data_IF_779865654587
#
_entry.id   IF_779865654587
#
_cell.length_a   1.000
_cell.length_b   1.000
_cell.length_c   1.000
_cell.angle_alpha   90.00
_cell.angle_beta   90.00
_cell.angle_gamma   90.00
#
_symmetry.space_group_name_H-M   'P 1'
#
loop_
_entity.id
_entity.type
_entity.pdbx_description
1 polymer ?
#
# COMPACT_ATOMS: atom_id res chain seq x y z
N UNK A 1 -8.63 -1.77 4.99
CA UNK A 1 -9.50 -2.06 3.58
C UNK A 1 -10.60 -1.84 3.61
N UNK A 2 -11.25 -1.34 2.78
CA UNK A 2 -12.75 -1.51 1.94
C UNK A 2 -12.90 -2.40 0.95
N UNK A 3 -13.77 -3.39 1.27
CA UNK A 3 -14.11 -4.68 -0.30
C UNK A 3 -15.64 -5.09 0.16
N UNK A 4 -16.16 -5.99 -0.75
CA UNK A 4 -17.70 -6.27 -0.89
C UNK A 4 -17.97 -6.95 0.54
N UNK A 5 -17.05 -7.10 1.59
CA UNK A 5 -16.71 -8.28 2.54
C UNK A 5 -17.17 -7.52 3.71
N UNK A 6 -16.44 -6.30 3.85
CA UNK A 6 -16.47 -5.31 4.97
C UNK A 6 -17.03 -3.89 4.80
N UNK A 7 -16.98 -3.41 5.86
CA UNK A 7 -18.15 -2.03 6.06
C UNK A 7 -16.72 -0.88 6.11
N UNK A 8 -16.98 0.05 5.72
CA UNK A 8 -15.69 1.50 5.78
C UNK A 8 -16.07 1.95 7.29
N UNK A 9 -16.61 1.58 8.29
CA UNK A 9 -16.50 2.10 9.43
C UNK A 9 -17.70 1.46 10.36
N UNK A 10 -17.54 1.45 11.74
CA UNK A 10 -18.84 1.32 12.78
C UNK A 10 -18.93 2.68 13.17
N UNK A 11 -20.16 2.92 13.58
CA UNK A 11 -20.65 4.04 14.57
C UNK A 11 -21.82 3.33 15.37
N UNK A 12 -21.84 3.58 16.41
CA UNK A 12 -21.87 2.46 17.68
C UNK A 12 -22.41 3.39 18.67
N UNK A 13 -23.50 3.67 19.82
CA UNK A 13 -23.31 4.55 20.91
C UNK A 13 -23.28 6.15 20.74
N UNK A 14 -23.27 6.31 19.36
CA UNK A 14 -22.74 8.30 19.52
C UNK A 14 -21.60 8.25 19.16
N UNK A 15 -20.48 6.88 18.68
CA UNK A 15 -19.36 6.92 19.09
C UNK A 15 -18.77 6.67 17.36
N UNK A 16 -17.85 7.54 16.97
CA UNK A 16 -16.86 7.47 15.40
C UNK A 16 -18.15 7.70 14.91
N UNK A 17 -18.91 9.19 14.72
CA UNK A 17 -19.83 9.86 13.23
C UNK A 17 -18.67 10.21 12.54
N UNK A 18 -17.34 10.38 12.42
CA UNK A 18 -16.33 10.83 11.83
C UNK A 18 -15.59 9.84 10.93
N UNK A 19 -15.93 8.40 11.36
CA UNK A 19 -14.63 7.83 10.99
C UNK A 19 -14.90 6.74 9.43
N UNK A 20 -15.23 8.08 8.40
CA UNK A 20 -16.03 7.54 7.13
C UNK A 20 -14.59 6.76 6.05
N UNK A 21 -13.61 7.57 6.55
CA UNK A 21 -12.12 7.27 5.26
C UNK A 21 -11.28 5.99 5.91
N UNK A 22 -11.70 5.44 7.36
CA UNK A 22 -10.84 4.19 8.25
C UNK A 22 -11.16 3.18 6.99
N UNK A 23 -11.68 2.83 6.43
CA UNK A 23 -11.48 2.13 5.07
C UNK A 23 -10.65 1.89 3.90
N UNK A 24 -10.56 2.90 3.75
CA UNK A 24 -9.57 3.87 2.73
C UNK A 24 -8.34 3.55 2.25
N UNK A 25 -7.71 2.38 2.92
CA UNK A 25 -6.35 2.02 2.57
C UNK A 25 -5.47 2.78 4.05
N UNK A 26 -5.80 2.81 5.06
CA UNK A 26 -5.41 3.53 6.19
C UNK A 26 -3.46 2.70 6.38
N UNK A 27 -2.98 3.59 6.61
CA UNK A 27 -1.58 3.16 7.02
C UNK A 27 -0.81 4.11 7.86
N UNK A 28 -1.06 3.44 9.10
CA UNK A 28 -0.55 3.61 10.97
C UNK A 28 0.60 3.55 10.86
N UNK A 29 1.82 4.11 11.84
CA UNK A 29 3.49 3.98 12.03
C UNK A 29 3.41 4.68 13.40
N UNK A 30 3.97 3.51 14.23
CA UNK A 30 4.09 3.52 15.74
C UNK A 30 5.45 3.16 15.84
N UNK A 31 5.80 4.43 16.05
CA UNK A 31 7.71 4.04 16.16
C UNK A 31 7.93 4.28 17.56
N UNK A 32 7.05 5.33 18.46
CA UNK A 32 7.62 5.32 19.82
C UNK A 32 6.37 4.52 20.34
N UNK A 33 5.34 4.59 19.62
CA UNK A 33 4.53 3.91 20.15
C UNK A 33 2.92 4.81 20.96
N UNK A 34 3.21 6.26 20.61
CA UNK A 34 2.01 7.04 21.71
C UNK A 34 1.95 8.34 20.09
N UNK A 35 2.05 7.88 19.07
CA UNK A 35 1.75 8.93 17.91
C UNK A 35 0.56 8.57 17.78
N UNK A 36 -0.53 8.03 17.81
CA UNK A 36 -2.23 8.41 18.24
C UNK A 36 -2.87 8.24 19.31
N UNK A 37 -1.86 8.59 20.56
CA UNK A 37 -2.87 8.32 21.97
C UNK A 37 -3.06 9.96 22.19
N UNK A 38 -4.48 9.64 22.72
CA UNK A 38 -5.32 10.82 22.96
C UNK A 38 -5.77 12.31 22.12
N UNK A 39 -5.57 11.98 20.62
CA UNK A 39 -5.60 12.86 19.91
C UNK A 39 -6.66 12.99 18.60
N UNK A 40 -7.78 12.02 18.61
CA UNK A 40 -8.75 11.75 17.48
C UNK A 40 -9.87 12.86 17.55
N UNK A 41 -10.07 13.36 18.77
CA UNK A 41 -11.06 14.59 19.18
C UNK A 41 -10.54 15.54 18.66
N UNK A 42 -9.43 15.74 18.05
CA UNK A 42 -8.62 17.26 17.84
C UNK A 42 -8.45 16.88 16.17
N UNK A 43 -8.29 15.43 15.74
CA UNK A 43 -7.61 15.17 14.18
C UNK A 43 -8.82 16.47 13.14
N UNK A 44 -8.07 16.33 12.29
CA UNK A 44 -9.01 16.44 11.17
C UNK A 44 -9.12 14.55 10.67
N UNK A 45 -10.71 13.91 10.41
CA UNK A 45 -11.11 13.48 10.06
C UNK A 45 -10.76 12.89 8.54
N UNK A 46 -10.79 14.33 7.52
CA UNK A 46 -10.12 14.18 6.49
C UNK A 46 -8.85 13.38 6.04
N UNK A 47 -7.91 13.59 6.84
CA UNK A 47 -6.79 13.60 6.68
C UNK A 47 -6.63 11.85 7.81
N UNK A 48 -6.85 11.01 7.31
CA UNK A 48 -6.74 9.82 8.02
C UNK A 48 -5.30 9.07 7.44
N UNK A 49 -4.04 8.92 8.32
CA UNK A 49 -3.19 8.29 7.23
C UNK A 49 -3.41 7.37 6.37
N UNK A 50 -2.34 7.29 5.66
CA UNK A 50 -2.56 6.74 3.99
C UNK A 50 -3.41 6.40 3.27
N UNK A 51 -4.81 6.98 3.59
CA UNK A 51 -5.31 6.90 2.44
C UNK A 51 -5.41 8.00 1.44
N UNK A 52 -6.47 7.57 0.32
CA UNK A 52 -6.45 8.53 -0.78
C UNK A 52 -7.39 8.87 -0.66
N UNK A 53 -8.19 10.36 -1.21
CA UNK A 53 -9.28 10.79 -1.31
C UNK A 53 -9.67 11.93 -1.85
N UNK A 54 -10.93 12.35 -2.37
CA UNK A 54 -10.82 13.86 -2.31
C UNK A 54 -11.13 14.44 -1.38
N UNK A 55 -10.15 15.83 -1.21
CA UNK A 55 -10.12 16.46 0.23
C UNK A 55 -11.58 17.14 0.60
N UNK A 56 -11.65 16.89 1.74
CA UNK A 56 -13.24 17.45 1.98
C UNK A 56 -14.57 16.62 2.04
N UNK A 57 -14.31 15.76 1.20
CA UNK A 57 -15.47 14.94 -0.07
C UNK A 57 -15.36 13.32 0.61
N UNK A 58 -16.39 12.68 0.56
CA UNK A 58 -18.25 13.42 1.26
C UNK A 58 -17.73 14.38 2.58
N UNK A 59 -19.04 15.50 2.76
CA UNK A 59 -18.83 15.97 4.15
C UNK A 59 -18.89 14.65 4.95
N UNK A 60 -18.14 14.52 5.89
CA UNK A 60 -18.33 13.89 7.40
C UNK A 60 -19.52 13.92 8.17
N UNK A 61 -19.91 12.66 7.94
CA UNK A 61 -21.23 12.69 8.87
C UNK A 61 -21.52 10.94 9.03
N UNK A 62 -22.03 10.53 10.59
CA UNK A 62 -22.48 9.33 11.06
C UNK A 62 -23.43 8.87 10.12
N UNK A 63 -24.25 9.00 8.87
CA UNK A 63 -24.78 8.68 8.08
C UNK A 63 -23.80 8.03 7.17
N UNK A 64 -22.96 8.24 6.90
CA UNK A 64 -22.37 7.50 5.75
C UNK A 64 -20.87 6.00 6.59
N UNK A 65 -21.32 5.85 7.91
CA UNK A 65 -20.83 4.50 8.70
C UNK A 65 -21.91 3.50 8.14
N UNK A 66 -20.63 2.30 8.03
CA UNK A 66 -21.77 1.08 7.59
C UNK A 66 -21.49 0.85 6.17
N UNK A 67 -20.87 1.75 5.80
CA UNK A 67 -21.11 1.56 3.81
C UNK A 67 -20.16 0.39 3.60
N UNK A 68 -21.20 -1.00 2.93
CA UNK A 68 -20.26 -1.48 2.40
C UNK A 68 -19.76 -1.58 0.90
N UNK A 69 -18.18 -2.01 0.82
CA UNK A 69 -17.13 -1.46 -0.12
C UNK A 69 -17.96 -2.32 -1.64
N UNK A 70 -17.38 -1.51 -2.69
CA UNK A 70 -17.59 -2.45 -3.71
C UNK A 70 -17.28 -3.40 -4.70
N UNK A 71 -15.43 -3.44 -4.16
CA UNK A 71 -14.85 -4.50 -4.99
C UNK A 71 -14.14 -5.43 -4.01
N UNK A 72 -14.27 -6.55 -5.00
CA UNK A 72 -13.64 -7.92 -4.03
C UNK A 72 -12.85 -8.42 -4.43
N UNK A 73 -11.27 -7.76 -4.94
CA UNK A 73 -10.15 -7.63 -5.42
C UNK A 73 -9.01 -6.68 -4.52
N UNK A 74 -8.89 -6.86 -2.77
CA UNK A 74 -9.47 -6.68 -1.84
C UNK A 74 -8.62 -7.53 -1.08
N UNK A 75 -7.22 -7.61 -0.24
CA UNK A 75 -6.31 -8.77 0.84
C UNK A 75 -4.93 -8.69 0.22
N UNK A 76 -4.22 -9.56 0.96
CA UNK A 76 -2.99 -9.81 1.22
C UNK A 76 -2.30 -11.10 1.07
N UNK A 77 -1.20 -11.00 0.50
CA UNK A 77 0.03 -12.31 0.11
C UNK A 77 1.07 -11.96 1.25
N UNK A 78 1.34 -12.91 2.08
CA UNK A 78 2.37 -13.04 3.12
C UNK A 78 3.43 -14.10 3.15
N UNK A 79 4.15 -14.18 3.41
CA UNK A 79 5.71 -15.51 3.24
C UNK A 79 5.67 -15.06 4.87
N UNK A 80 4.88 -15.08 5.52
CA UNK A 80 4.91 -14.58 6.83
C UNK A 80 6.38 -13.41 7.72
N UNK A 81 6.87 -13.17 6.72
CA UNK A 81 8.33 -12.33 6.54
C UNK A 81 8.10 -10.83 6.07
N UNK A 82 7.36 -10.81 4.68
CA UNK A 82 6.74 -9.55 4.07
C UNK A 82 5.84 -9.78 3.41
N UNK A 83 5.25 -8.92 2.96
CA UNK A 83 3.59 -8.83 2.36
C UNK A 83 3.33 -8.22 1.41
N UNK A 84 2.39 -7.88 0.54
CA UNK A 84 1.66 -7.33 0.02
C UNK A 84 0.02 -7.25 -0.01
N UNK A 85 -0.24 -5.93 0.59
CA UNK A 85 -1.49 -5.75 0.65
C UNK A 85 -1.96 -4.57 -0.39
N UNK A 86 -3.51 -5.55 -1.03
CA UNK A 86 -4.14 -4.95 -2.46
C UNK A 86 -5.40 -4.03 -2.24
N UNK A 87 -5.62 -3.02 -2.35
CA UNK A 87 -7.47 -2.92 -2.35
C UNK A 87 -7.44 -1.54 -3.57
N UNK A 88 -8.73 -2.75 -4.28
CA UNK A 88 -8.85 -1.88 -5.71
C UNK A 88 -10.50 -1.41 -4.96
N UNK A 89 -10.68 -0.07 -5.66
CA UNK A 89 -10.97 1.28 -4.45
C UNK A 89 -12.17 1.55 -5.30
N UNK A 90 -13.50 1.94 -4.98
CA UNK A 90 -14.59 2.68 -5.59
C UNK A 90 -15.23 3.58 -4.17
N UNK A 91 -15.39 4.81 -4.59
CA UNK A 91 -16.19 5.37 -3.55
C UNK A 91 -17.35 4.91 -3.64
N UNK A 92 -18.32 4.09 -2.18
CA UNK A 92 -19.23 3.07 -2.04
C UNK A 92 -20.54 4.28 -1.63
N UNK A 93 -20.27 5.76 -1.28
CA UNK A 93 -21.24 6.21 -0.79
C UNK A 93 -21.73 7.01 -1.95
N UNK A 94 -21.25 7.92 -3.18
CA UNK A 94 -21.32 8.52 -4.05
C UNK A 94 -20.18 8.51 -5.75
N UNK A 95 -19.52 7.59 -5.52
CA UNK A 95 -18.28 6.82 -6.37
C UNK A 95 -17.79 8.10 -6.80
N UNK A 96 -17.53 9.44 -5.70
CA UNK A 96 -16.49 10.33 -6.32
C UNK A 96 -14.89 10.01 -6.59
N UNK A 97 -14.42 8.73 -6.18
CA UNK A 97 -12.70 8.67 -6.53
C UNK A 97 -13.35 6.97 -6.40
N UNK A 98 -12.55 6.58 -7.48
CA UNK A 98 -11.68 5.08 -7.64
C UNK A 98 -10.34 5.01 -7.96
N UNK A 99 -9.75 3.95 -7.48
CA UNK A 99 -8.05 3.26 -7.60
C UNK A 99 -7.58 2.25 -7.22
N UNK A 100 -6.40 2.01 -7.74
CA UNK A 100 -5.91 1.15 -7.03
C UNK A 100 -4.47 1.35 -6.54
N UNK A 101 -4.60 0.74 -4.97
CA UNK A 101 -3.85 0.98 -4.37
C UNK A 101 -3.01 -0.28 -3.48
N UNK A 102 -1.67 -0.56 -3.44
CA UNK A 102 -0.91 -1.55 -3.26
C UNK A 102 0.14 -1.10 -1.96
N UNK A 103 0.41 -1.92 -1.00
CA UNK A 103 1.43 -1.64 -0.18
C UNK A 103 2.16 -2.89 -0.36
N UNK A 104 3.80 -2.67 -0.67
CA UNK A 104 4.52 -3.61 -0.58
C UNK A 104 5.38 -3.88 0.50
N UNK A 105 4.89 -4.33 1.65
CA UNK A 105 6.00 -4.24 3.10
C UNK A 105 7.35 -4.87 2.95
N UNK A 106 7.95 -4.83 2.54
CA UNK A 106 9.25 -5.26 2.71
C UNK A 106 10.24 -5.26 3.91
N UNK A 107 11.54 -5.69 4.01
CA UNK A 107 12.36 -5.32 5.46
C UNK A 107 12.30 -4.33 6.44
N UNK A 108 12.71 -3.00 6.19
CA UNK A 108 12.25 -1.46 6.73
C UNK A 108 11.57 -0.54 6.07
N UNK A 109 10.80 -1.01 5.08
CA UNK A 109 9.98 0.24 4.18
C UNK A 109 8.62 -0.64 4.26
N UNK A 110 8.01 0.03 3.05
CA UNK A 110 6.33 -0.22 2.60
C UNK A 110 6.65 0.56 1.49
N UNK A 111 6.72 0.21 0.13
CA UNK A 111 6.38 0.62 -0.93
C UNK A 111 4.56 1.04 -1.04
N UNK A 112 4.13 1.94 -1.41
CA UNK A 112 2.80 2.34 -1.67
C UNK A 112 2.98 2.68 -2.73
N UNK A 113 2.12 2.18 -3.95
CA UNK A 113 1.55 2.39 -5.17
C UNK A 113 0.44 2.69 -5.09
N UNK A 114 -0.36 4.29 -5.83
CA UNK A 114 -1.83 4.33 -6.43
C UNK A 114 -1.99 4.62 -7.49
N UNK A 115 -2.36 3.48 -8.49
CA UNK A 115 -2.64 3.67 -10.08
C UNK A 115 -4.13 3.54 -10.23
N UNK A 116 -4.18 3.81 -11.59
CA UNK A 116 -5.31 4.45 -12.37
C UNK A 116 -6.55 5.07 -11.23
N UNK A 117 -6.02 5.94 -10.32
CA UNK A 117 -6.71 7.08 -10.04
C UNK A 117 -7.69 7.97 -10.83
N UNK A 118 -9.57 7.80 -10.38
CA UNK A 118 -10.19 8.52 -11.44
C UNK A 118 -10.72 9.55 -10.12
N UNK A 119 -11.32 11.07 -10.75
CA UNK A 119 -11.95 11.79 -9.84
C UNK A 119 -13.24 12.10 -10.35
N UNK A 120 -14.28 11.70 -9.83
CA UNK A 120 -15.98 11.65 -10.79
C UNK A 120 -16.27 13.09 -10.23
N UNK A 121 -15.58 13.98 -11.02
CA UNK A 121 -16.31 15.98 -10.63
C UNK A 121 -17.77 16.40 -11.15
N UNK A 122 -17.88 14.99 -11.51
CA UNK A 122 -20.04 15.57 -12.02
C UNK A 122 -20.44 15.22 -10.48
N UNK A 123 -20.06 14.82 -9.42
CA UNK A 123 -20.12 14.23 -8.18
C UNK A 123 -20.32 15.73 -7.25
N UNK A 124 -21.97 16.54 -7.02
CA UNK A 124 -22.04 17.62 -6.33
C UNK A 124 -20.78 17.78 -5.32
N UNK A 125 -19.97 18.58 -5.23
CA UNK A 125 -19.35 19.63 -4.25
C UNK A 125 -17.92 18.70 -4.41
N UNK A 126 -17.40 17.52 -5.74
CA UNK A 126 -16.08 17.51 -5.92
C UNK A 126 -15.35 18.40 -7.11
N UNK A 127 -16.00 18.84 -7.42
CA UNK A 127 -14.97 19.57 -8.52
C UNK A 127 -14.75 20.70 -8.30
N UNK A 128 -13.04 20.63 -8.81
CA UNK A 128 -12.31 21.55 -8.39
C UNK A 128 -11.39 21.38 -7.18
N UNK A 129 -11.89 20.28 -6.49
CA UNK A 129 -11.19 19.75 -5.36
C UNK A 129 -9.90 18.90 -5.53
N UNK A 130 -8.99 19.06 -5.13
CA UNK A 130 -7.77 18.20 -5.25
C UNK A 130 -8.10 16.10 -5.00
N UNK A 131 -7.37 15.63 -5.41
CA UNK A 131 -7.30 14.37 -5.05
C UNK A 131 -5.93 14.42 -3.90
N UNK A 132 -6.13 13.36 -2.74
CA UNK A 132 -4.83 13.85 -2.11
C UNK A 132 -4.63 12.35 -1.37
N UNK A 133 -3.56 11.79 -1.32
CA UNK A 133 -2.49 10.84 -0.33
C UNK A 133 -2.11 11.74 0.81
N UNK A 134 -2.77 11.07 1.85
CA UNK A 134 -2.51 11.91 3.60
C UNK A 134 -0.87 10.94 3.74
N UNK A 135 0.14 11.06 4.09
CA UNK A 135 1.58 10.49 4.60
C UNK A 135 1.07 11.21 5.96
N UNK A 136 0.74 11.65 6.61
CA UNK A 136 0.61 11.49 8.15
C UNK A 136 -0.41 12.43 8.86
N UNK A 137 -0.80 12.23 9.71
CA UNK A 137 -1.40 12.68 11.25
C UNK A 137 -1.22 12.11 12.08
N UNK A 138 -0.34 12.75 12.97
CA UNK A 138 -0.11 12.20 14.14
C UNK A 138 0.18 13.77 15.43
N UNK A 139 0.37 12.90 16.71
CA UNK A 139 0.65 13.59 17.94
C UNK A 139 1.96 14.58 17.34
N UNK A 140 2.49 15.29 17.58
CA UNK A 140 3.61 16.54 16.78
C UNK A 140 4.83 16.12 17.91
N UNK A 141 5.98 15.92 16.99
CA UNK A 141 7.35 15.53 17.75
C UNK A 141 8.27 16.58 17.77
N UNK A 142 9.39 16.37 18.74
CA UNK A 142 10.54 17.74 18.57
C UNK A 142 11.64 17.57 17.85
N UNK A 143 11.36 16.92 16.70
CA UNK A 143 12.35 16.87 15.79
C UNK A 143 12.36 17.40 14.50
N UNK A 144 11.52 18.35 13.78
CA UNK A 144 11.46 19.20 13.37
C UNK A 144 10.76 18.60 11.77
N UNK A 145 10.39 19.39 11.13
CA UNK A 145 9.90 19.29 9.73
C UNK A 145 11.22 19.42 8.53
N UNK A 146 11.47 17.89 8.00
CA UNK A 146 12.51 18.12 6.79
C UNK A 146 11.88 18.09 5.49
N UNK A 147 12.28 18.32 4.45
CA UNK A 147 11.89 18.46 3.29
C UNK A 147 13.14 18.30 2.30
N UNK A 148 13.34 17.27 1.52
CA UNK A 148 15.07 17.53 0.57
C UNK A 148 16.09 17.99 1.77
N UNK A 149 15.93 17.41 3.09
CA UNK A 149 17.00 17.71 4.08
C UNK A 149 17.61 18.61 4.60
N UNK A 150 16.33 19.82 4.32
CA UNK A 150 15.61 20.65 4.92
C UNK A 150 14.98 20.74 5.59
N UNK A 151 15.25 21.57 7.27
CA UNK A 151 14.59 21.98 8.06
C UNK A 151 13.67 23.08 7.74
N UNK A 152 12.27 22.91 7.63
CA UNK A 152 11.20 23.92 6.93
C UNK A 152 10.38 24.11 8.42
N UNK A 153 9.97 24.87 8.87
CA UNK A 153 8.50 25.76 9.74
C UNK A 153 7.21 25.61 9.10
N UNK A 154 6.71 24.50 9.72
CA UNK A 154 5.07 24.27 9.24
C UNK A 154 4.08 24.64 10.61
N UNK A 155 4.27 25.54 11.22
CA UNK A 155 3.96 26.14 12.21
C UNK A 155 2.67 26.66 12.15
N UNK A 156 2.68 27.60 10.61
CA UNK A 156 1.67 28.47 10.12
C UNK A 156 0.91 27.50 9.23
N UNK A 157 1.29 26.30 8.47
CA UNK A 157 0.46 25.71 7.48
C UNK A 157 1.88 26.05 6.53
N UNK A 158 2.35 25.16 5.81
CA UNK A 158 3.40 25.11 4.48
C UNK A 158 2.95 24.49 3.49
N UNK A 159 2.92 25.15 2.36
CA UNK A 159 2.66 24.55 0.84
C UNK A 159 4.26 24.46 0.27
N UNK A 160 4.83 22.67 -0.18
CA UNK A 160 5.70 22.96 -0.68
C UNK A 160 5.91 21.78 -1.84
N UNK A 161 7.28 21.62 -2.30
CA UNK A 161 7.45 20.70 -3.39
C UNK A 161 8.62 20.03 -2.69
N UNK A 162 8.57 18.78 -2.81
CA UNK A 162 9.73 18.31 -2.45
C UNK A 162 10.03 16.69 -2.87
N UNK A 163 11.11 15.87 -2.99
CA UNK A 163 11.22 14.76 -3.10
C UNK A 163 11.15 13.49 -1.89
N UNK A 164 11.23 14.42 -0.61
CA UNK A 164 11.56 13.48 0.19
C UNK A 164 10.80 14.69 1.33
N UNK A 165 9.94 13.69 2.91
CA UNK A 165 10.11 14.37 3.53
C UNK A 165 10.23 13.09 4.85
N UNK A 166 10.64 14.06 6.02
CA UNK A 166 11.41 13.33 7.33
C UNK A 166 10.41 13.74 8.35
N UNK A 167 9.82 13.38 9.30
CA UNK A 167 9.20 13.42 10.25
C UNK A 167 9.16 12.75 11.53
N UNK A 168 9.40 12.71 13.03
CA UNK A 168 9.23 12.20 14.07
C UNK A 168 9.46 10.79 13.55
N UNK A 169 10.57 10.42 12.97
CA UNK A 169 11.07 8.58 12.87
C UNK A 169 10.55 8.20 11.76
N UNK A 170 9.71 8.95 10.95
CA UNK A 170 9.37 8.32 9.56
C UNK A 170 10.06 9.02 8.28
N UNK A 171 10.63 8.62 7.43
CA UNK A 171 11.01 8.99 6.07
C UNK A 171 9.82 8.32 4.98
N UNK A 172 9.40 9.51 3.80
CA UNK A 172 9.06 8.89 2.76
C UNK A 172 9.51 9.64 1.54
N UNK A 173 9.83 8.65 0.46
CA UNK A 173 10.55 9.11 -0.61
C UNK A 173 9.49 8.73 -1.54
N UNK A 174 9.02 9.79 -2.49
CA UNK A 174 8.12 9.66 -3.94
C UNK A 174 9.29 9.32 -5.27
N UNK A 175 9.23 8.24 -5.89
CA UNK A 175 9.53 7.37 -6.82
C UNK A 175 9.20 8.44 -8.40
N UNK A 176 8.34 8.85 -8.73
CA UNK A 176 7.72 9.26 -9.74
C UNK A 176 7.95 11.03 -9.97
N UNK A 177 7.39 11.27 -9.45
CA UNK A 177 7.20 12.65 -9.25
C UNK A 177 7.22 13.40 -7.82
N UNK A 178 7.92 14.87 -7.88
CA UNK A 178 8.10 15.45 -6.37
C UNK A 178 6.43 15.46 -5.71
N UNK A 179 6.46 15.07 -4.25
CA UNK A 179 5.49 15.36 -3.61
C UNK A 179 5.05 17.13 -3.55
N UNK A 180 3.59 17.08 -4.09
CA UNK A 180 3.07 18.83 -4.09
C UNK A 180 2.50 18.53 -2.10
N UNK A 181 3.41 18.38 -1.38
CA UNK A 181 2.92 18.53 0.34
C UNK A 181 2.36 19.74 0.55
N UNK A 182 1.05 19.27 1.52
CA UNK A 182 0.97 20.61 2.76
C UNK A 182 1.09 19.87 4.07
N UNK A 183 1.99 20.30 4.70
CA UNK A 183 2.50 20.19 6.01
C UNK A 183 1.56 21.43 6.88
N UNK A 184 1.49 20.84 8.32
CA UNK A 184 0.69 21.61 9.64
C UNK A 184 0.89 20.94 10.28
N UNK A 185 1.92 22.13 11.63
CA UNK A 185 1.85 21.38 12.85
C UNK A 185 1.70 22.52 13.61
N UNK A 186 0.43 22.15 14.41
CA UNK A 186 -0.24 23.05 15.10
C UNK A 186 -0.99 22.48 16.31
N UNK A 187 -1.20 23.45 17.48
CA UNK A 187 -2.23 23.06 18.29
C UNK A 187 -3.62 23.17 18.15
N UNK A 188 -3.79 21.77 17.92
CA UNK A 188 -5.60 21.83 17.85
C UNK A 188 -6.29 21.42 18.84
N UNK A 189 -7.73 21.65 18.30
CA UNK A 189 -8.63 21.93 19.88
C UNK A 189 -9.75 20.70 18.97
N UNK A 190 -10.20 20.04 20.36
CA UNK A 190 -11.14 18.92 20.09
C UNK A 190 -12.21 18.86 20.91
N UNK A 191 -13.37 18.23 20.62
CA UNK A 191 -14.03 17.69 21.77
C UNK A 191 -14.23 16.44 21.73
N UNK A 192 -14.36 15.55 22.69
CA UNK A 192 -14.37 14.55 22.70
C UNK A 192 -15.64 13.70 23.26
N UNK A 193 -16.95 14.73 23.27
CA UNK A 193 -18.02 14.34 23.54
C UNK A 193 -18.94 14.65 21.80
N UNK A 194 -17.87 15.27 21.24
CA UNK A 194 -18.51 15.34 19.34
C UNK A 194 -18.14 13.85 18.77
N UNK A 195 -17.19 12.75 19.03
CA UNK A 195 -16.79 11.58 18.77
C UNK A 195 -16.96 10.97 19.35
N UNK A 196 -17.70 10.93 20.86
CA UNK A 196 -17.90 9.53 21.66
C UNK A 196 -18.66 10.28 22.70
N UNK A 197 -19.22 8.92 23.91
CA UNK A 197 -19.83 9.27 24.54
C UNK A 197 -18.76 9.87 25.84
N UNK A 198 -18.07 10.03 25.72
CA UNK A 198 -16.86 10.46 26.64
C UNK A 198 -17.30 12.13 27.22
N UNK A 199 -17.19 12.59 28.56
CA UNK A 199 -17.35 13.32 29.46
C UNK A 199 -16.11 14.57 29.18
N UNK A 200 -15.44 14.29 28.23
CA UNK A 200 -13.75 15.05 28.81
C UNK A 200 -14.02 16.34 28.31
N UNK A 201 -14.88 16.49 27.12
CA UNK A 201 -15.27 17.70 26.48
C UNK A 201 -13.79 18.23 25.80
N UNK A 202 -13.79 19.26 25.69
CA UNK A 202 -12.45 20.30 24.82
C UNK A 202 -11.15 19.53 25.46
N UNK A 203 -10.19 19.56 24.05
CA UNK A 203 -8.86 18.85 24.14
C UNK A 203 -8.22 19.67 23.22
N UNK A 204 -6.73 20.33 23.92
CA UNK A 204 -6.23 20.81 23.43
C UNK A 204 -4.57 20.11 22.82
N UNK A 205 -4.15 19.40 21.59
CA UNK A 205 -3.17 18.72 21.61
C UNK A 205 -2.51 18.93 20.68
N UNK A 206 -1.01 19.06 20.26
CA UNK A 206 -0.09 19.56 18.87
C UNK A 206 -0.22 18.29 18.30
N UNK A 207 -0.76 18.84 16.51
CA UNK A 207 -0.50 17.32 15.81
C UNK A 207 0.04 17.97 14.62
N UNK A 208 0.81 16.89 13.75
CA UNK A 208 1.43 16.94 12.77
C UNK A 208 0.61 16.28 11.72
N UNK A 209 0.32 16.81 10.43
CA UNK A 209 0.08 16.31 9.29
C UNK A 209 0.16 16.80 8.27
N UNK A 210 0.61 15.67 7.15
CA UNK A 210 1.14 15.67 5.91
C UNK A 210 0.30 15.20 4.56
N UNK A 211 -0.01 15.79 3.69
CA UNK A 211 -1.00 15.46 2.52
C UNK A 211 -0.04 15.69 1.48
N UNK A 212 -0.25 14.98 0.01
CA UNK A 212 0.70 15.69 -0.97
C UNK A 212 -0.83 15.30 -2.35
N UNK A 213 -0.90 16.30 -2.78
CA UNK A 213 -1.86 16.71 -3.84
C UNK A 213 -1.36 15.37 -4.99
N UNK A 214 -2.23 14.99 -6.00
CA UNK A 214 -2.16 14.09 -6.63
C UNK A 214 -2.58 14.45 -7.89
N UNK A 215 -1.65 14.84 -8.81
CA UNK A 215 -2.22 15.31 -9.93
C UNK A 215 -2.16 14.65 -11.52
N UNK A 216 -1.74 13.44 -11.77
CA UNK A 216 -1.30 12.27 -12.28
C UNK A 216 -2.74 11.07 -12.17
N UNK A 217 -2.74 10.09 -12.51
CA UNK A 217 -3.65 8.40 -12.48
C UNK A 217 -2.85 7.70 -11.60
N UNK A 218 -1.45 8.30 -11.24
CA UNK A 218 -0.51 7.84 -10.44
C UNK A 218 -0.05 8.00 -9.92
N UNK A 219 0.63 7.51 -8.26
CA UNK A 219 1.56 8.39 -7.49
C UNK A 219 1.92 7.04 -6.98
N UNK A 220 3.35 6.84 -6.58
CA UNK A 220 4.11 5.92 -6.24
C UNK A 220 4.80 6.37 -5.06
N UNK A 221 5.32 6.28 -3.53
CA UNK A 221 6.20 6.68 -2.70
C UNK A 221 6.76 5.58 -2.01
N UNK A 222 7.84 5.42 -0.84
CA UNK A 222 8.27 4.59 -0.64
C UNK A 222 8.53 5.12 0.93
N UNK A 223 7.84 5.05 1.93
CA UNK A 223 7.57 5.29 3.48
C UNK A 223 8.47 3.89 4.36
N UNK A 224 9.48 4.64 5.50
CA UNK A 224 10.31 4.07 6.14
C UNK A 224 10.05 4.63 7.18
N UNK A 225 9.78 3.47 8.41
CA UNK A 225 9.14 3.55 9.39
C UNK A 225 10.48 3.59 10.44
N UNK A 226 10.53 4.51 11.38
CA UNK A 226 11.31 4.62 12.78
C UNK A 226 12.86 3.99 11.86
N UNK A 227 12.74 4.99 11.10
CA UNK A 227 14.53 5.43 10.23
C UNK A 227 14.87 6.62 10.66
N UNK A 228 16.03 7.27 9.75
CA UNK A 228 16.77 8.32 10.24
C UNK A 228 16.57 9.27 8.75
N UNK A 229 17.35 10.09 8.98
CA UNK A 229 17.62 11.62 7.32
C UNK A 229 18.89 10.83 6.75
N UNK A 230 19.50 10.33 7.46
CA UNK A 230 20.81 10.13 6.75
C UNK A 230 20.63 8.76 5.93
N UNK A 231 19.50 8.23 6.05
CA UNK A 231 18.96 6.20 5.67
C UNK A 231 18.12 6.60 4.83
N UNK A 232 17.28 8.06 4.58
CA UNK A 232 16.55 8.24 3.70
C UNK A 232 17.20 8.77 2.90
N UNK A 233 18.04 9.94 3.08
CA UNK A 233 18.62 10.61 2.06
C UNK A 233 19.55 9.91 1.09
N UNK A 234 20.23 8.05 1.70
CA UNK A 234 20.53 7.52 1.19
C UNK A 234 19.88 6.72 -0.02
N UNK A 235 18.60 6.30 0.52
CA UNK A 235 17.94 6.21 -0.23
C UNK A 235 16.96 6.65 -1.91
N UNK A 236 17.21 8.02 -1.61
CA UNK A 236 17.06 8.89 -2.38
C UNK A 236 18.41 9.09 -3.77
N UNK A 237 19.62 8.49 -2.98
CA UNK A 237 20.77 8.40 -4.20
C UNK A 237 20.95 6.81 -4.50
N UNK A 238 20.27 5.80 -3.92
CA UNK A 238 20.67 4.68 -4.50
C UNK A 238 19.57 3.47 -3.85
N UNK A 239 18.26 3.50 -4.23
CA UNK A 239 17.35 2.91 -3.66
C UNK A 239 17.14 1.69 -3.58
N UNK A 240 17.22 1.11 -2.64
CA UNK A 240 17.21 -0.09 -2.23
C UNK A 240 15.96 -1.45 -2.85
N UNK A 241 15.34 -0.31 -3.73
CA UNK A 241 13.84 -1.34 -4.04
C UNK A 241 13.46 -0.05 -5.43
N UNK A 242 13.17 -1.00 -6.38
CA UNK A 242 12.46 -0.80 -7.85
C UNK A 242 11.33 -0.61 -8.27
N UNK A 243 10.43 0.29 -8.30
CA UNK A 243 9.25 0.03 -8.37
C UNK A 243 9.14 -1.00 -9.96
N UNK A 244 7.79 -1.26 -11.09
CA UNK A 244 7.72 -1.73 -12.01
C UNK A 244 6.34 -2.09 -12.12
N UNK A 245 6.03 -1.69 -13.87
CA UNK A 245 4.91 -1.78 -14.11
C UNK A 245 4.67 -1.93 -15.23
N UNK A 246 3.85 -2.84 -15.61
CA UNK A 246 3.23 -3.68 -17.10
C UNK A 246 1.96 -3.70 -17.23
N UNK A 247 1.35 -3.02 -18.20
CA UNK A 247 -0.21 -2.75 -18.95
C UNK A 247 -1.28 -2.80 -17.22
N UNK A 248 -1.06 -2.03 -16.31
CA UNK A 248 -1.75 -2.22 -14.97
C UNK A 248 -1.45 -3.01 -14.22
N UNK A 249 -0.01 -4.09 -14.38
CA UNK A 249 0.23 -5.05 -13.21
C UNK A 249 1.30 -4.07 -12.95
N UNK A 250 1.65 -4.55 -10.98
CA UNK A 250 2.50 -3.12 -10.76
C UNK A 250 3.25 -4.50 -10.35
N UNK A 251 4.38 -3.96 -9.92
CA UNK A 251 5.23 -4.78 -8.70
C UNK A 251 6.53 -3.72 -8.31
N UNK A 252 7.45 -4.62 -7.26
CA UNK A 252 8.89 -4.23 -6.68
C UNK A 252 9.38 -4.91 -6.66
N UNK A 253 11.16 -4.29 -6.92
CA UNK A 253 11.86 -5.45 -7.03
C UNK A 253 13.10 -5.15 -5.84
N UNK A 254 13.67 -5.66 -5.03
CA UNK A 254 14.55 -5.52 -4.76
C UNK A 254 15.05 -6.25 -3.38
N UNK A 255 16.39 -6.11 -2.81
CA UNK A 255 16.73 -7.22 -1.30
C UNK A 255 16.58 -8.21 -1.94
N UNK A 256 17.10 -9.21 -2.76
CA UNK A 256 16.28 -10.33 -3.23
C UNK A 256 14.99 -11.14 -3.20
N UNK A 257 13.97 -10.20 -3.48
CA UNK A 257 12.66 -10.48 -3.41
C UNK A 257 12.07 -9.60 -4.50
N UNK A 258 10.67 -10.05 -5.02
CA UNK A 258 9.90 -9.47 -5.77
C UNK A 258 8.68 -9.61 -5.68
N UNK A 259 7.94 -8.57 -5.62
CA UNK A 259 6.27 -8.95 -5.71
C UNK A 259 5.90 -7.99 -6.31
N UNK A 260 4.79 -8.92 -7.14
CA UNK A 260 3.54 -8.61 -7.93
C UNK A 260 2.30 -8.50 -7.91
N UNK A 261 1.76 -7.57 -8.39
CA UNK A 261 0.39 -7.11 -8.23
C UNK A 261 -0.52 -7.54 -9.57
N UNK A 262 -1.20 -8.69 -10.41
CA UNK A 262 -2.02 -8.69 -11.24
C UNK A 262 -3.44 -8.35 -10.99
N UNK A 263 -3.58 -6.88 -11.21
CA UNK A 263 -4.94 -6.67 -11.13
C UNK A 263 -6.15 -7.26 -11.97
N UNK A 264 -7.71 -6.81 -11.59
CA UNK A 264 -8.46 -6.82 -12.66
C UNK A 264 -8.94 -6.38 -13.50
N UNK A 265 -8.20 -6.88 -15.16
CA UNK A 265 -7.96 -6.06 -16.56
C UNK A 265 -6.68 -5.61 -16.87
N UNK A 266 -5.67 -5.86 -15.99
CA UNK A 266 -4.28 -5.51 -16.42
C UNK A 266 -3.57 -6.68 -17.27
N UNK A 267 -2.62 -6.48 -17.39
CA UNK A 267 -1.46 -7.38 -18.46
C UNK A 267 -1.15 -8.31 -17.59
N UNK A 268 -1.71 -10.12 -18.40
CA UNK A 268 -1.30 -10.57 -17.82
C UNK A 268 -0.03 -11.18 -17.48
N UNK A 269 1.58 -10.67 -18.43
CA UNK A 269 2.57 -11.01 -18.23
C UNK A 269 3.51 -10.18 -17.69
N UNK A 270 3.85 -10.17 -16.86
CA UNK A 270 5.07 -9.12 -15.71
C UNK A 270 6.58 -10.15 -16.49
N UNK A 271 7.62 -9.19 -17.21
CA UNK A 271 9.03 -9.71 -17.38
C UNK A 271 9.77 -8.35 -16.76
N UNK A 272 10.52 -8.85 -15.19
CA UNK A 272 11.93 -8.16 -15.01
C UNK A 272 13.47 -8.30 -15.35
N UNK A 273 14.50 -8.02 -15.14
CA UNK A 273 15.57 -8.25 -15.35
C UNK A 273 16.28 -8.78 -13.50
N UNK A 274 16.75 -9.57 -13.69
CA UNK A 274 16.92 -11.23 -12.44
C UNK A 274 17.81 -9.99 -11.41
N UNK A 275 19.09 -9.46 -11.85
CA UNK A 275 19.27 -8.40 -11.44
C UNK A 275 19.10 -6.68 -10.60
N UNK A 276 17.32 -6.68 -10.88
CA UNK A 276 17.10 -5.71 -10.36
C UNK A 276 16.31 -6.79 -8.90
N UNK A 277 16.02 -7.74 -9.17
CA UNK A 277 15.71 -8.61 -7.99
C UNK A 277 16.65 -8.58 -6.72
N UNK A 278 17.94 -8.77 -7.55
CA UNK A 278 19.74 -9.47 -7.15
C UNK A 278 19.75 -10.64 -7.46
N UNK A 279 19.69 -11.38 -8.14
CA UNK A 279 19.13 -12.86 -8.39
C UNK A 279 20.44 -13.23 -9.94
N UNK A 280 21.34 -12.26 -9.88
CA UNK A 280 21.92 -12.31 -11.27
C UNK A 280 21.76 -11.96 -12.55
N UNK A 281 22.19 -12.23 -13.81
CA UNK A 281 22.08 -11.74 -15.12
C UNK A 281 20.88 -12.57 -15.17
N UNK A 282 20.08 -12.01 -16.41
CA UNK A 282 18.91 -12.24 -17.13
C UNK A 282 17.31 -12.18 -16.84
N UNK A 283 16.65 -12.46 -17.39
CA UNK A 283 15.27 -12.05 -17.68
C UNK A 283 14.40 -13.15 -16.82
N UNK A 284 13.15 -12.90 -16.01
CA UNK A 284 12.28 -13.29 -15.65
C UNK A 284 11.40 -13.00 -15.62
N UNK A 285 10.02 -13.86 -16.01
CA UNK A 285 8.73 -13.96 -16.67
C UNK A 285 7.92 -14.51 -16.18
N UNK A 286 6.90 -13.91 -15.09
CA UNK A 286 6.06 -14.66 -14.36
C UNK A 286 4.63 -14.00 -15.81
N UNK A 287 3.33 -15.11 -15.76
CA UNK A 287 2.32 -15.09 -16.12
C UNK A 287 1.24 -15.77 -15.33
N UNK A 288 -0.13 -14.26 -15.36
CA UNK A 288 -0.55 -15.09 -14.28
C UNK A 288 -2.03 -14.77 -15.30
N UNK A 289 -2.79 -16.39 -15.66
CA UNK A 289 -3.88 -16.05 -16.19
C UNK A 289 -4.93 -15.14 -15.30
N UNK A 290 -5.26 -15.00 -14.13
CA UNK A 290 -5.90 -14.81 -13.35
C UNK A 290 -5.61 -13.53 -12.71
N UNK A 291 -6.33 -12.43 -12.19
CA UNK A 291 -6.11 -11.64 -11.02
C UNK A 291 -5.31 -12.23 -9.51
N UNK A 292 -4.13 -11.91 -9.35
CA UNK A 292 -3.56 -12.31 -8.33
C UNK A 292 -2.76 -11.11 -7.39
N UNK A 293 -2.06 -11.58 -6.40
CA UNK A 293 -1.14 -10.95 -5.74
C UNK A 293 0.34 -12.27 -5.40
N UNK A 294 1.55 -12.17 -5.55
CA UNK A 294 3.05 -13.12 -5.57
C UNK A 294 3.62 -12.11 -4.79
N UNK A 295 4.28 -12.92 -4.23
CA UNK A 295 5.82 -12.59 -3.59
C UNK A 295 6.98 -13.80 -4.41
N UNK A 296 8.14 -13.24 -4.69
CA UNK A 296 8.84 -14.58 -4.46
C UNK A 296 10.89 -14.24 -4.19
N UNK A 297 10.84 -15.18 -3.66
CA UNK A 297 12.27 -15.15 -3.14
C UNK A 297 12.87 -16.23 -3.15
N UNK A 298 14.27 -16.26 -2.65
CA UNK A 298 14.83 -17.44 -3.31
C UNK A 298 15.75 -18.00 -2.05
N UNK A 299 15.95 -18.96 -1.85
CA UNK A 299 16.20 -19.90 -0.92
C UNK A 299 18.02 -20.52 -2.03
N UNK A 300 18.88 -20.56 -0.77
CA UNK A 300 19.97 -21.58 -1.88
C UNK A 300 19.93 -23.20 -0.97
N UNK A 301 19.81 -23.63 -1.63
CA UNK A 301 20.04 -25.07 -1.30
C UNK A 301 21.62 -25.42 -1.09
N UNK A 302 21.66 -26.21 0.30
CA UNK A 302 23.10 -27.28 0.29
C UNK A 302 23.75 -27.49 -0.63
N UNK A 303 23.33 -27.99 -1.36
CA UNK A 303 24.07 -28.34 -3.42
C UNK A 303 24.75 -27.06 -3.86
N UNK A 304 24.21 -25.69 -3.17
CA UNK A 304 24.18 -24.70 -3.92
C UNK A 304 23.67 -24.62 -5.34
N UNK A 305 22.35 -25.37 -5.64
CA UNK A 305 21.26 -24.95 -6.26
C UNK A 305 20.27 -23.71 -5.49
N UNK A 306 19.66 -22.84 -6.08
CA UNK A 306 18.89 -21.76 -5.82
C UNK A 306 17.45 -22.58 -6.31
N UNK A 307 16.58 -22.76 -5.56
CA UNK A 307 15.08 -22.50 -4.97
C UNK A 307 14.51 -21.07 -4.93
N UNK A 308 13.88 -21.21 -5.86
CA UNK A 308 12.72 -19.91 -6.01
C UNK A 308 11.23 -19.95 -4.99
N UNK A 309 10.87 -19.70 -3.96
CA UNK A 309 9.65 -19.72 -3.47
C UNK A 309 8.94 -18.71 -3.91
N UNK A 310 8.06 -19.20 -4.58
CA UNK A 310 6.44 -18.59 -5.09
C UNK A 310 5.55 -18.51 -4.01
N UNK A 311 5.22 -17.32 -2.96
CA UNK A 311 3.90 -17.15 -2.15
C UNK A 311 2.83 -16.44 -3.13
N UNK A 312 1.95 -16.86 -3.27
CA UNK A 312 0.38 -16.80 -3.83
C UNK A 312 -0.60 -16.78 -2.74
N UNK A 313 -1.33 -15.65 -3.33
CA UNK A 313 -3.23 -15.76 -3.07
C UNK A 313 -4.37 -15.01 -4.07
N UNK A 314 -5.33 -15.19 -3.77
CA UNK A 314 -6.45 -14.32 -4.28
C UNK A 314 -7.28 -13.36 -3.51
N UNK A 315 -6.84 -12.40 -3.68
CA UNK A 315 -7.22 -11.31 -2.83
C UNK A 315 -8.78 -11.07 -3.13
N UNK A 316 -9.72 -11.43 -4.15
CA UNK A 316 -11.03 -11.78 -4.56
C UNK A 316 -11.77 -13.07 -3.39
N UNK A 317 -11.25 -13.73 -2.62
CA UNK A 317 -11.63 -15.25 -2.17
C UNK A 317 -12.47 -15.67 -3.43
N UNK A 318 -12.20 -15.87 -4.17
CA UNK A 318 -13.48 -16.20 -5.60
C UNK A 318 -12.92 -17.52 -6.06
N UNK A 319 -11.52 -17.37 -6.17
CA UNK A 319 -10.85 -18.18 -7.25
C UNK A 319 -10.73 -19.43 -6.55
N UNK A 320 -11.29 -21.04 -7.18
CA UNK A 320 -10.93 -22.20 -7.17
C UNK A 320 -9.22 -22.83 -7.33
N UNK A 321 -9.20 -22.08 -8.79
CA UNK A 321 -8.32 -22.74 -8.98
C UNK A 321 -7.05 -21.21 -9.57
N UNK A 322 -5.56 -20.88 -9.61
CA UNK A 322 -4.89 -20.23 -10.14
C UNK A 322 -4.13 -20.73 -10.99
N UNK A 323 -3.99 -20.19 -11.78
CA UNK A 323 -2.88 -20.55 -13.55
C UNK A 323 -1.86 -19.95 -13.52
N UNK A 324 -0.48 -20.04 -13.73
CA UNK A 324 0.69 -18.86 -13.53
C UNK A 324 1.45 -20.00 -14.19
N UNK A 325 2.46 -19.32 -14.89
CA UNK A 325 3.90 -19.70 -15.34
C UNK A 325 4.87 -19.08 -15.12
N UNK A 326 6.29 -19.65 -15.07
CA UNK A 326 7.03 -18.96 -14.59
C UNK A 326 8.12 -19.24 -16.20
N UNK A 327 9.22 -18.42 -16.45
CA UNK A 327 10.35 -18.13 -17.12
C UNK A 327 11.42 -17.69 -16.67
N UNK A 328 12.60 -18.17 -17.16
CA UNK A 328 13.99 -17.44 -17.13
C UNK A 328 14.54 -17.44 -18.77
N UNK A 329 14.81 -16.35 -19.34
CA UNK A 329 15.14 -16.22 -20.81
C UNK A 329 17.05 -16.90 -20.59
N UNK A 330 17.76 -16.67 -19.51
CA UNK A 330 18.77 -17.49 -19.54
C UNK A 330 18.99 -18.64 -17.99
N UNK A 331 18.99 -19.43 -18.20
CA UNK A 331 18.92 -20.82 -17.95
C UNK A 331 17.76 -21.47 -18.21
N UNK A 332 17.05 -22.59 -16.89
CA UNK A 332 16.54 -23.85 -16.69
C UNK A 332 15.31 -23.56 -15.57
N UNK A 333 14.36 -23.87 -15.53
CA UNK A 333 13.18 -23.35 -14.20
C UNK A 333 12.85 -25.13 -13.96
N UNK A 334 13.11 -25.84 -13.16
CA UNK A 334 12.81 -27.58 -13.06
C UNK A 334 11.47 -27.10 -12.34
N UNK A 335 10.52 -27.76 -11.77
CA UNK A 335 9.44 -28.46 -10.61
C UNK A 335 10.07 -28.93 -9.59
N UNK A 336 9.89 -28.79 -8.44
CA UNK A 336 10.26 -29.38 -7.35
C UNK A 336 10.10 -30.53 -7.15
N UNK A 337 10.58 -31.63 -6.59
CA UNK A 337 10.42 -33.34 -6.36
C UNK A 337 8.98 -33.19 -6.01
N UNK A 338 8.47 -32.85 -5.21
CA UNK A 338 7.08 -32.70 -4.45
C UNK A 338 5.92 -31.93 -5.21
N UNK A 339 5.97 -31.28 -6.19
CA UNK A 339 5.25 -30.79 -7.15
C UNK A 339 4.47 -31.30 -7.49
N UNK A 340 3.18 -32.05 -7.19
CA UNK A 340 1.78 -32.64 -8.26
C UNK A 340 1.20 -31.81 -8.72
N UNK A 341 1.37 -30.66 -9.09
CA UNK A 341 0.64 -29.14 -10.03
C UNK A 341 1.61 -28.43 -10.48
N UNK A 342 2.69 -28.78 -10.92
CA UNK A 342 3.84 -28.23 -11.77
C UNK A 342 4.16 -29.16 -12.53
N UNK A 343 3.76 -28.19 -14.02
CA UNK A 343 4.39 -28.98 -15.49
C UNK A 343 5.65 -28.34 -16.14
N UNK A 344 6.32 -29.15 -16.27
CA UNK A 344 7.90 -28.72 -16.93
C UNK A 344 7.22 -28.84 -18.37
N UNK A 345 7.92 -27.02 -18.67
CA UNK A 345 8.31 -26.78 -20.07
C UNK A 345 9.82 -26.68 -20.34
N UNK A 346 9.77 -26.26 -21.97
CA UNK A 346 11.40 -26.10 -22.52
C UNK A 346 12.41 -25.05 -21.87
N UNK A 347 11.37 -23.97 -21.63
CA UNK A 347 12.48 -22.49 -20.42
C UNK A 347 11.64 -22.08 -19.70
N UNK A 348 10.66 -22.84 -19.04
CA UNK A 348 9.55 -22.51 -17.70
C UNK A 348 8.99 -23.87 -17.04
N UNK A 349 8.18 -23.31 -15.95
CA UNK A 349 7.08 -24.17 -15.49
C UNK A 349 6.06 -23.32 -15.65
N UNK A 350 4.88 -24.44 -15.60
CA UNK A 350 3.42 -23.73 -15.40
C UNK A 350 2.84 -24.28 -14.07
N UNK A 351 1.77 -24.05 -13.64
CA UNK A 351 1.50 -24.44 -11.67
C UNK A 351 -0.27 -24.36 -12.23
N UNK A 352 -0.81 -25.58 -11.92
CA UNK A 352 -2.34 -25.20 -11.19
C UNK A 352 -2.76 -25.68 -9.73
N UNK A 353 -2.72 -24.34 -9.27
CA UNK A 353 -3.02 -24.56 -8.02
C UNK A 353 -4.48 -24.44 -7.40
N UNK A 354 -4.85 -25.23 -6.45
CA UNK A 354 -5.55 -25.06 -5.91
C UNK A 354 -6.31 -24.27 -4.76
N UNK A 355 -6.80 -23.16 -4.59
CA UNK A 355 -7.40 -21.98 -4.12
C UNK A 355 -7.57 -22.44 -2.52
N UNK A 356 -7.20 -22.09 -1.60
CA UNK A 356 -7.68 -21.98 -0.47
C UNK A 356 -9.35 -22.12 -0.29
N UNK A 357 -10.67 -22.30 0.49
CA UNK A 357 -12.16 -21.96 0.13
C UNK A 357 -12.69 -21.82 1.63
N UNK A 358 -13.93 -21.76 1.67
CA UNK A 358 -14.12 -21.26 2.69
C UNK A 358 -13.55 -20.11 4.03
N UNK A 359 -13.98 -20.80 5.01
CA UNK A 359 -13.16 -19.70 6.23
C UNK A 359 -11.87 -19.36 5.72
N UNK A 360 -10.71 -19.93 4.95
CA UNK A 360 -9.49 -20.09 4.66
C UNK A 360 -9.05 -19.26 3.33
N UNK A 361 -10.32 -18.65 2.49
CA UNK A 361 -10.37 -17.97 1.41
C UNK A 361 -9.18 -16.89 1.35
N UNK A 362 -8.50 -16.72 0.44
CA UNK A 362 -7.58 -15.48 0.57
C UNK A 362 -6.39 -15.83 1.12
N UNK A 363 -6.12 -17.00 2.04
CA UNK A 363 -4.87 -17.18 2.59
C UNK A 363 -4.10 -17.86 1.50
N UNK A 364 -2.69 -17.08 1.91
CA UNK A 364 -1.59 -17.61 1.25
C UNK A 364 -1.19 -19.04 0.77
N UNK A 365 -0.93 -18.61 -0.09
CA UNK A 365 0.18 -20.83 -0.29
C UNK A 365 1.00 -20.59 -1.25
N UNK A 366 2.16 -21.28 -1.16
CA UNK A 366 3.56 -21.43 -1.56
C UNK A 366 3.69 -22.59 -2.74
N UNK A 367 4.87 -22.62 -3.56
CA UNK A 367 5.48 -23.73 -4.33
C UNK A 367 6.94 -22.82 -4.63
N UNK A 368 7.68 -24.05 -4.70
CA UNK A 368 8.85 -24.04 -5.48
C UNK A 368 8.97 -24.55 -6.36
N UNK A 369 10.29 -23.78 -7.01
CA UNK A 369 11.13 -24.45 -8.86
C UNK A 369 12.37 -23.96 -8.37
N UNK A 370 13.26 -25.13 -8.76
CA UNK A 370 14.40 -24.81 -8.66
C UNK A 370 15.20 -24.65 -10.15
N UNK A 371 15.78 -23.60 -9.69
CA UNK A 371 16.83 -22.75 -10.28
C UNK A 371 18.19 -23.28 -11.02
N UNK A 372 18.38 -24.15 -12.35
CA UNK A 372 19.35 -25.10 -12.45
C UNK A 372 19.93 -24.17 -13.76
#
# INVERSE_FOLDING_TARGET
>A
MLSNRSHNTEYTNSANPFGYHLGQGTLFSYVNGYEYRDIEAAWDWNLIPGTTSVLGSPKLNSSYAGVTGKKSFVGVVSDGWVGTSVEDYVDPHDGNIAYRKAWFFLDDSVVVSTTNLQVNESVPGVKGRPAVTVLDNRLASDDGVWVDAEQVDASNGLAINGSTLYYGGNGYLSYDTPFSLTLSEQNRTGNWSAISTSTKGNTTVPIFSAYTGITSDSHTYAFFPASTQERLAQELHSPTTKTLEWNGTIGVAGAERLALVFWPGSGVTATTELRDIGWGEGQFVVTSQQPAAYLFATRADEDGTKTIVVTLADPSQSLERLEFSLEVKQGTLQCSKDGGDCTAGKQGVSFSVEMPAGGMAGSSVFREVVLA
#
